data_IF_529372353446
#
_entry.id   IF_529372353446
#
_cell.length_a   1.000
_cell.length_b   1.000
_cell.length_c   1.000
_cell.angle_alpha   90.00
_cell.angle_beta   90.00
_cell.angle_gamma   90.00
#
_symmetry.space_group_name_H-M   'P 1'
#
loop_
_entity.id
_entity.type
_entity.pdbx_description
1 polymer ?
#
# COMPACT_ATOMS: atom_id res chain seq x y z
N UNK A 1 2.87 11.59 -64.55
CA UNK A 1 3.14 10.11 -63.51
C UNK A 1 4.23 10.14 -62.52
N UNK A 2 4.28 9.84 -61.41
CA UNK A 2 5.20 9.65 -60.77
C UNK A 2 5.92 8.26 -60.84
N UNK A 3 6.99 8.22 -61.03
CA UNK A 3 7.96 6.55 -61.10
C UNK A 3 6.90 6.10 -60.15
N UNK A 4 7.68 4.87 -60.36
CA UNK A 4 7.15 3.65 -59.41
C UNK A 4 7.86 3.19 -58.29
N UNK A 5 8.95 3.66 -58.56
CA UNK A 5 10.11 3.81 -57.48
C UNK A 5 9.78 4.35 -56.57
N UNK A 6 9.14 5.58 -56.49
CA UNK A 6 8.58 7.07 -55.81
C UNK A 6 7.69 6.15 -54.95
N UNK A 7 6.53 5.47 -55.63
CA UNK A 7 5.09 5.38 -55.08
C UNK A 7 5.50 3.71 -54.61
N UNK A 8 6.02 2.88 -54.68
CA UNK A 8 6.57 2.00 -54.28
C UNK A 8 7.29 2.29 -52.42
N UNK A 9 8.45 3.40 -52.30
CA UNK A 9 8.50 3.85 -51.10
C UNK A 9 7.96 4.48 -50.33
N UNK A 10 6.97 5.00 -50.98
CA UNK A 10 5.89 6.20 -50.16
C UNK A 10 5.14 4.88 -49.52
N UNK A 11 4.82 3.88 -50.12
CA UNK A 11 4.01 2.73 -49.89
C UNK A 11 4.92 2.18 -48.60
N UNK A 12 6.27 1.79 -48.71
CA UNK A 12 6.96 1.17 -47.63
C UNK A 12 7.15 2.07 -46.43
N UNK A 13 7.05 3.01 -46.69
CA UNK A 13 6.88 4.22 -45.21
C UNK A 13 5.76 4.45 -44.74
N UNK A 14 4.39 4.45 -45.36
CA UNK A 14 3.10 4.16 -44.42
C UNK A 14 2.75 3.18 -44.18
N UNK A 15 3.55 2.03 -44.70
CA UNK A 15 3.39 0.78 -44.11
C UNK A 15 4.45 -0.01 -42.44
N UNK A 16 4.92 1.30 -42.63
CA UNK A 16 6.09 1.13 -41.62
C UNK A 16 5.70 1.78 -40.52
N UNK A 17 5.17 3.32 -40.62
CA UNK A 17 4.15 4.04 -40.44
C UNK A 17 3.52 3.49 -39.25
N UNK A 18 2.68 2.85 -40.02
CA UNK A 18 1.07 1.86 -39.91
C UNK A 18 1.64 1.03 -38.98
N UNK A 19 2.82 0.30 -39.22
CA UNK A 19 3.08 -1.00 -38.13
C UNK A 19 3.41 -0.20 -36.98
N UNK A 20 3.86 1.17 -37.12
CA UNK A 20 4.75 1.23 -36.11
C UNK A 20 3.31 2.58 -34.64
N UNK A 21 2.25 2.94 -35.37
CA UNK A 21 1.09 3.72 -34.76
C UNK A 21 -0.03 2.49 -34.85
N UNK A 22 -0.07 1.11 -35.40
CA UNK A 22 -0.60 -0.09 -34.64
C UNK A 22 0.06 -0.82 -34.02
N UNK A 23 1.48 -1.21 -34.07
CA UNK A 23 1.52 -2.34 -33.15
C UNK A 23 0.93 -2.12 -32.01
N UNK A 24 0.08 -2.95 -31.72
CA UNK A 24 -0.95 -3.10 -30.33
C UNK A 24 0.62 -3.57 -29.36
N UNK A 25 0.96 -2.28 -28.53
CA UNK A 25 1.42 -2.15 -27.26
C UNK A 25 1.24 -4.09 -26.78
N UNK A 26 1.70 -4.43 -26.74
CA UNK A 26 1.77 -5.92 -25.98
C UNK A 26 1.64 -6.00 -24.82
N UNK A 27 0.32 -4.91 -24.12
CA UNK A 27 0.40 -4.73 -22.64
C UNK A 27 -0.60 -5.97 -22.37
N UNK A 28 0.78 -7.00 -21.90
CA UNK A 28 0.55 -8.12 -21.75
C UNK A 28 0.86 -8.33 -19.95
N UNK A 29 0.63 -9.86 -19.72
CA UNK A 29 1.26 -10.05 -18.55
C UNK A 29 3.37 -9.64 -18.20
N UNK A 30 4.03 -9.80 -19.29
CA UNK A 30 5.32 -8.94 -19.50
C UNK A 30 5.47 -7.55 -18.58
N UNK A 31 4.60 -6.77 -19.32
CA UNK A 31 4.64 -5.52 -18.69
C UNK A 31 4.50 -5.11 -17.02
N UNK A 32 3.34 -6.18 -16.80
CA UNK A 32 3.12 -5.98 -15.12
C UNK A 32 4.43 -6.66 -14.79
N UNK A 33 5.15 -7.95 -14.91
CA UNK A 33 5.87 -8.41 -14.68
C UNK A 33 7.13 -7.57 -14.57
N UNK A 34 7.65 -6.97 -15.69
CA UNK A 34 8.62 -5.81 -15.98
C UNK A 34 8.02 -4.58 -14.71
N UNK A 35 7.33 -4.12 -14.49
CA UNK A 35 6.77 -3.23 -13.23
C UNK A 35 7.28 -3.48 -12.13
N UNK A 36 6.73 -5.03 -12.10
CA UNK A 36 7.00 -5.36 -10.60
C UNK A 36 8.60 -6.02 -10.38
N UNK A 37 9.32 -6.48 -11.25
CA UNK A 37 10.55 -6.95 -11.32
C UNK A 37 11.70 -5.93 -10.98
N UNK A 38 11.04 -4.35 -11.78
CA UNK A 38 11.71 -3.35 -12.05
C UNK A 38 11.29 -2.22 -11.55
N UNK A 39 10.21 -1.69 -12.13
CA UNK A 39 10.05 -0.37 -12.38
C UNK A 39 9.55 0.29 -10.98
N UNK A 40 8.84 -0.61 -10.19
CA UNK A 40 7.92 -0.62 -8.78
C UNK A 40 9.18 -0.38 -7.89
N UNK A 41 10.14 -1.45 -7.47
CA UNK A 41 11.49 -0.87 -6.55
C UNK A 41 12.28 0.02 -7.03
N UNK A 42 12.57 0.15 -8.28
CA UNK A 42 13.12 1.43 -8.82
C UNK A 42 12.53 2.85 -8.30
N UNK A 43 10.99 2.80 -8.50
CA UNK A 43 10.42 4.02 -8.11
C UNK A 43 10.44 4.21 -6.53
N UNK A 44 10.55 3.44 -5.73
CA UNK A 44 10.71 3.56 -4.52
C UNK A 44 12.24 3.81 -3.80
N UNK A 45 13.06 3.39 -4.75
CA UNK A 45 14.43 3.79 -4.49
C UNK A 45 14.98 4.84 -4.61
N UNK A 46 13.88 5.41 -5.81
CA UNK A 46 14.23 6.75 -6.63
C UNK A 46 13.95 7.88 -5.17
N UNK A 47 12.43 7.61 -4.46
CA UNK A 47 12.41 8.70 -3.74
C UNK A 47 12.49 7.91 -2.54
N UNK A 48 13.64 7.63 -1.78
CA UNK A 48 14.17 6.81 -0.42
C UNK A 48 14.07 7.77 0.55
N UNK A 49 14.19 8.66 0.38
CA UNK A 49 13.85 9.81 1.36
C UNK A 49 12.68 10.18 2.15
N UNK A 50 11.67 10.40 1.04
CA UNK A 50 10.28 10.37 1.05
C UNK A 50 9.93 8.59 2.13
N UNK A 51 10.68 7.95 1.39
CA UNK A 51 10.19 6.41 2.07
C UNK A 51 10.48 6.55 3.62
N UNK A 52 11.65 6.68 4.23
CA UNK A 52 11.92 6.86 5.33
C UNK A 52 10.78 8.32 6.47
N UNK A 53 10.77 9.60 5.65
CA UNK A 53 9.39 10.23 5.86
C UNK A 53 8.41 9.52 6.37
N UNK A 54 8.14 9.12 5.45
CA UNK A 54 6.28 8.12 5.30
C UNK A 54 6.31 7.39 6.71
N UNK A 55 7.71 6.51 6.32
CA UNK A 55 7.74 5.47 7.49
C UNK A 55 7.97 6.08 9.11
N UNK A 56 8.66 7.29 9.47
CA UNK A 56 8.89 7.71 10.48
C UNK A 56 7.18 9.05 10.80
N UNK A 57 6.32 9.19 10.06
CA UNK A 57 5.14 9.55 9.80
C UNK A 57 4.33 8.63 10.61
N UNK A 58 4.38 7.44 10.27
CA UNK A 58 3.61 6.24 10.85
C UNK A 58 4.19 5.44 12.03
N UNK A 59 5.06 5.40 12.10
CA UNK A 59 5.96 4.47 13.01
C UNK A 59 5.83 5.21 14.14
N UNK A 60 6.14 6.70 14.07
CA UNK A 60 6.34 7.01 15.42
C UNK A 60 5.42 7.24 16.17
N UNK A 61 3.91 8.28 15.84
CA UNK A 61 2.60 7.91 16.48
C UNK A 61 2.47 5.93 16.97
N UNK A 62 2.38 5.07 15.84
CA UNK A 62 2.11 4.28 16.32
C UNK A 62 2.92 3.27 17.30
N UNK A 63 4.35 3.85 17.47
CA UNK A 63 4.57 3.36 18.66
C UNK A 63 4.61 4.04 20.01
N UNK A 64 4.52 5.45 19.89
CA UNK A 64 3.98 6.01 20.85
C UNK A 64 2.50 5.89 21.29
N UNK A 65 1.71 5.17 20.62
CA UNK A 65 0.24 5.09 21.24
C UNK A 65 -0.12 4.00 21.07
N UNK A 66 0.99 3.10 20.77
CA UNK A 66 0.85 1.47 21.71
C UNK A 66 1.69 1.37 22.84
N UNK A 67 2.34 2.61 23.40
CA UNK A 67 3.51 2.61 24.56
C UNK A 67 2.49 3.30 25.62
N UNK A 68 1.69 4.07 24.99
CA UNK A 68 1.11 4.94 26.02
C UNK A 68 -0.11 4.20 26.78
N UNK A 69 -0.46 3.14 26.19
CA UNK A 69 -1.03 1.92 27.01
C UNK A 69 -0.73 1.36 28.24
N UNK A 70 0.74 1.68 28.60
CA UNK A 70 1.76 1.32 29.90
C UNK A 70 1.69 2.20 30.53
N UNK A 71 1.25 3.50 30.11
CA UNK A 71 1.40 4.64 31.05
C UNK A 71 0.28 5.13 31.91
N UNK A 72 -0.86 6.02 30.49
CA UNK A 72 -1.94 5.79 30.37
C UNK A 72 -2.81 5.57 29.25
N UNK A 73 -3.72 4.62 29.81
CA UNK A 73 -4.84 3.99 28.96
C UNK A 73 -6.05 5.07 27.91
N UNK A 74 -6.07 6.31 28.96
CA UNK A 74 -6.67 7.05 28.34
C UNK A 74 -6.90 7.77 27.18
N UNK A 75 -5.74 7.65 26.58
CA UNK A 75 -5.18 8.58 24.81
C UNK A 75 -5.80 7.08 24.41
N UNK A 76 -5.70 6.16 24.55
CA UNK A 76 -6.12 4.77 23.60
C UNK A 76 -7.72 5.09 24.04
N UNK A 77 -8.48 5.27 24.97
CA UNK A 77 -9.49 5.26 25.06
C UNK A 77 -10.51 6.74 24.62
N UNK A 78 -9.26 7.33 24.12
CA UNK A 78 -10.00 8.91 23.91
C UNK A 78 -10.16 8.56 22.16
N UNK A 79 -9.10 7.62 21.74
CA UNK A 79 -8.83 7.88 20.27
C UNK A 79 -9.61 6.69 20.18
N UNK A 80 -9.48 5.36 19.96
CA UNK A 80 -11.05 4.19 19.86
C UNK A 80 -12.50 4.66 19.99
N UNK A 81 -12.65 5.16 21.44
CA UNK A 81 -13.50 5.48 21.83
C UNK A 81 -14.51 4.05 22.48
N UNK A 82 -16.32 3.88 22.68
CA UNK A 82 -16.49 2.94 23.48
C UNK A 82 -16.84 1.92 22.16
N UNK A 83 -17.41 2.31 21.39
CA UNK A 83 -17.59 1.52 19.68
C UNK A 83 -15.94 0.95 19.37
N UNK A 84 -15.33 1.48 19.20
CA UNK A 84 -13.54 0.88 19.17
C UNK A 84 -12.82 -0.19 19.67
N UNK A 85 -13.14 0.25 21.40
CA UNK A 85 -12.93 -1.04 22.02
C UNK A 85 -14.18 -2.29 22.29
N UNK A 86 -15.27 -2.07 22.26
CA UNK A 86 -16.45 -3.16 22.43
C UNK A 86 -15.70 -3.95 20.53
N UNK A 87 -15.14 -3.05 19.34
CA UNK A 87 -15.31 -4.07 18.54
C UNK A 87 -13.84 -4.98 18.80
N UNK A 88 -12.80 -4.08 19.41
CA UNK A 88 -11.60 -5.08 19.25
C UNK A 88 -11.87 -6.24 20.64
N UNK A 89 -12.90 -5.72 21.37
CA UNK A 89 -12.98 -6.89 22.44
C UNK A 89 -13.48 -8.09 22.03
N UNK A 90 -14.71 -7.58 20.97
CA UNK A 90 -15.58 -8.85 19.98
C UNK A 90 -14.38 -9.35 18.99
N UNK A 91 -13.73 -8.67 18.38
CA UNK A 91 -12.66 -8.94 17.17
C UNK A 91 -11.27 -10.07 17.71
N UNK A 92 -11.07 -9.75 19.02
CA UNK A 92 -9.66 -9.95 19.52
C UNK A 92 -9.66 -11.01 21.30
N UNK A 93 -10.93 -10.57 21.98
CA UNK A 93 -11.22 -10.69 23.39
C UNK A 93 -11.16 -12.56 23.70
N UNK A 94 -11.66 -13.05 22.42
CA UNK A 94 -12.08 -14.14 22.48
C UNK A 94 -11.04 -14.92 22.16
N UNK A 95 -11.03 -16.79 22.35
CA UNK A 95 -10.09 -17.69 21.40
C UNK A 95 -10.46 -17.45 19.74
N UNK A 96 -9.55 -18.46 19.39
CA UNK A 96 -9.82 -18.61 17.75
C UNK A 96 -11.20 -18.72 17.48
N UNK A 97 -11.81 -19.99 17.94
CA UNK A 97 -13.08 -19.94 17.69
C UNK A 97 -14.30 -18.99 17.69
N UNK A 98 -14.17 -18.32 18.52
CA UNK A 98 -14.58 -17.07 19.27
C UNK A 98 -14.58 -16.14 18.17
N UNK A 99 -13.37 -15.98 17.10
CA UNK A 99 -12.80 -14.90 16.86
C UNK A 99 -13.97 -15.40 15.05
N UNK A 100 -13.45 -16.13 14.48
CA UNK A 100 -14.43 -16.91 13.02
C UNK A 100 -15.40 -17.01 13.52
N UNK A 101 -16.42 -17.20 14.61
CA UNK A 101 -17.94 -17.48 14.54
C UNK A 101 -18.03 -15.73 14.54
N UNK A 102 -17.59 -14.81 15.20
CA UNK A 102 -17.76 -13.54 14.91
C UNK A 102 -17.80 -12.98 13.46
N UNK A 103 -16.15 -13.31 13.14
CA UNK A 103 -16.14 -12.81 11.25
C UNK A 103 -17.43 -13.33 10.49
N UNK A 104 -17.47 -14.64 10.97
CA UNK A 104 -18.96 -15.02 9.98
C UNK A 104 -20.23 -14.22 10.00
N UNK A 105 -20.32 -13.63 11.40
CA UNK A 105 -21.84 -13.50 11.65
C UNK A 105 -21.42 -11.65 11.38
N UNK A 106 -20.55 -11.22 11.43
CA UNK A 106 -20.30 -9.42 10.85
C UNK A 106 -19.86 -9.66 9.06
N UNK A 107 -19.48 -11.01 8.62
CA UNK A 107 -18.88 -10.43 7.51
C UNK A 107 -20.13 -11.32 6.40
N UNK A 108 -20.46 -12.80 6.74
CA UNK A 108 -21.25 -13.60 6.06
C UNK A 108 -20.09 -14.63 5.53
N UNK A 109 -19.47 -14.40 4.57
CA UNK A 109 -18.37 -14.77 3.80
C UNK A 109 -17.27 -14.11 3.70
N UNK A 110 -16.27 -15.29 3.51
CA UNK A 110 -14.75 -14.47 3.61
C UNK A 110 -14.71 -13.95 2.01
N UNK A 111 -15.49 -14.01 0.73
CA UNK A 111 -15.25 -13.55 -0.36
C UNK A 111 -16.34 -11.61 -0.02
N UNK A 112 -16.95 -11.67 0.93
CA UNK A 112 -17.12 -10.31 1.45
C UNK A 112 -16.62 -9.33 2.24
N UNK A 113 -15.51 -10.38 3.00
CA UNK A 113 -14.65 -10.27 4.28
C UNK A 113 -13.56 -9.55 3.22
N UNK A 114 -12.81 -10.06 2.14
CA UNK A 114 -11.90 -9.35 1.26
C UNK A 114 -12.23 -8.85 0.66
N UNK A 115 -13.85 -8.26 -0.10
CA UNK A 115 -14.20 -6.59 -0.55
C UNK A 115 -14.36 -5.93 0.64
N UNK A 116 -14.72 -6.04 1.41
CA UNK A 116 -14.19 -5.00 2.72
C UNK A 116 -12.43 -4.79 2.77
N UNK A 117 -11.88 -5.33 2.50
CA UNK A 117 -10.67 -5.27 3.29
C UNK A 117 -9.82 -4.24 2.46
N UNK A 118 -10.51 -4.79 0.83
CA UNK A 118 -10.08 -4.09 -0.28
C UNK A 118 -10.61 -2.65 -0.25
N UNK A 119 -11.92 -2.44 0.18
CA UNK A 119 -12.12 -1.16 -0.05
C UNK A 119 -12.04 0.10 1.11
N UNK A 120 -11.54 -0.77 2.30
CA UNK A 120 -10.94 -0.26 3.30
C UNK A 120 -9.22 0.30 2.99
N UNK A 121 -8.94 -0.80 2.61
CA UNK A 121 -7.30 -0.50 2.55
C UNK A 121 -6.71 0.74 1.46
N UNK A 122 -7.40 0.30 0.09
CA UNK A 122 -7.27 0.79 -1.03
C UNK A 122 -7.68 1.77 -0.85
N UNK A 123 -8.74 2.61 -0.29
CA UNK A 123 -8.87 3.54 0.27
C UNK A 123 -8.52 4.73 1.04
N UNK A 124 -8.08 3.99 2.37
CA UNK A 124 -6.68 4.51 2.63
C UNK A 124 -5.81 5.03 2.25
N UNK A 125 -5.20 3.84 1.46
CA UNK A 125 -4.21 4.22 0.43
C UNK A 125 -4.61 5.38 -0.55
N UNK A 126 -5.75 5.70 -1.36
CA UNK A 126 -6.56 6.56 -2.19
C UNK A 126 -6.37 7.93 -0.98
N UNK A 127 -7.01 7.91 -0.16
CA UNK A 127 -7.10 9.57 0.98
C UNK A 127 -5.64 9.87 1.16
N UNK A 128 -4.51 8.89 1.23
CA UNK A 128 -3.30 9.52 1.66
C UNK A 128 -2.53 9.97 0.31
N UNK A 129 -3.51 9.49 -0.66
CA UNK A 129 -2.73 9.65 -1.81
C UNK A 129 -2.76 11.26 -1.92
N UNK A 130 -4.79 11.05 -2.65
CA UNK A 130 -5.02 12.65 -2.86
C UNK A 130 -4.61 13.58 -2.15
N UNK A 131 -5.08 13.33 -0.29
CA UNK A 131 -4.31 14.35 0.11
C UNK A 131 -3.12 15.13 0.07
N UNK A 132 -2.13 14.88 -0.88
CA UNK A 132 -0.83 15.02 -1.13
C UNK A 132 -1.33 16.38 -1.94
N UNK A 133 -2.26 16.14 -2.64
CA UNK A 133 -2.44 17.31 -3.44
C UNK A 133 -2.56 19.05 -2.50
N UNK A 134 -2.79 18.56 -1.76
CA UNK A 134 -3.21 19.40 -0.66
C UNK A 134 -1.53 20.13 0.44
N UNK A 135 -0.66 20.05 -0.79
CA UNK A 135 1.01 20.48 -0.14
C UNK A 135 1.22 19.55 0.52
N UNK A 136 1.00 18.63 0.78
CA UNK A 136 1.44 17.32 1.18
C UNK A 136 1.05 17.23 2.56
N UNK A 137 -0.05 18.16 3.34
CA UNK A 137 -0.43 17.79 4.38
C UNK A 137 -1.60 16.83 4.57
N UNK A 138 -2.45 16.87 3.78
CA UNK A 138 -3.42 15.49 3.78
C UNK A 138 -2.57 14.33 4.10
N UNK A 139 -1.53 13.81 3.47
CA UNK A 139 -0.66 12.88 2.98
C UNK A 139 -0.28 12.55 4.80
N UNK A 140 0.27 13.99 5.09
CA UNK A 140 0.72 13.68 6.58
C UNK A 140 0.00 13.10 7.35
N UNK A 141 -1.67 14.29 7.89
CA UNK A 141 -2.89 13.76 8.43
C UNK A 141 -2.89 11.84 8.30
N UNK A 142 -3.14 12.44 7.37
CA UNK A 142 -3.72 10.36 7.27
C UNK A 142 -2.55 9.65 7.61
N UNK A 143 -1.40 9.54 7.37
CA UNK A 143 -0.26 8.38 7.77
C UNK A 143 -0.14 8.79 9.16
N UNK A 144 -0.33 9.87 9.53
CA UNK A 144 0.08 10.00 11.55
C UNK A 144 -1.41 9.59 12.19
N UNK A 145 -2.59 9.86 11.41
CA UNK A 145 -3.75 9.58 11.93
C UNK A 145 -3.88 8.03 12.07
N UNK A 146 -3.58 7.50 10.92
CA UNK A 146 -3.52 5.56 10.92
C UNK A 146 -2.74 5.07 11.81
N UNK A 147 -1.27 5.68 12.08
CA UNK A 147 -0.37 5.40 12.72
C UNK A 147 -1.29 5.48 14.50
N UNK A 148 -1.56 6.40 15.00
CA UNK A 148 -2.26 6.75 16.28
C UNK A 148 -3.65 5.93 16.33
N UNK A 149 -4.11 5.31 15.38
CA UNK A 149 -5.56 4.41 15.64
C UNK A 149 -4.85 3.45 15.67
N UNK A 150 -4.20 2.60 14.31
CA UNK A 150 -3.18 0.92 14.66
C UNK A 150 -2.76 0.93 15.86
N UNK A 151 -1.80 2.12 16.30
CA UNK A 151 -1.22 1.70 17.34
C UNK A 151 -2.30 1.64 18.43
N UNK A 152 -3.14 2.79 18.92
CA UNK A 152 -4.39 2.17 19.83
C UNK A 152 -4.86 1.10 19.89
N UNK A 153 -5.18 0.08 18.85
CA UNK A 153 -5.91 -0.54 18.69
C UNK A 153 -4.93 -1.70 18.99
N UNK A 154 -3.41 -1.35 18.22
CA UNK A 154 -2.98 -2.60 18.87
C UNK A 154 -2.04 -2.84 20.51
N UNK A 155 -2.06 -1.73 20.99
CA UNK A 155 -1.96 -1.14 22.63
C UNK A 155 -3.46 -1.76 23.81
N UNK A 156 -4.71 -1.10 23.16
CA UNK A 156 -5.58 -1.46 23.81
C UNK A 156 -5.37 -3.67 23.51
N UNK A 157 -5.29 -4.28 22.46
CA UNK A 157 -5.60 -5.50 22.33
C UNK A 157 -4.43 -6.04 23.39
N UNK A 158 -2.60 -5.91 23.57
CA UNK A 158 -2.08 -5.92 24.60
C UNK A 158 -2.83 -5.76 26.30
N UNK A 159 -3.81 -4.27 26.46
CA UNK A 159 -4.35 -4.33 27.82
C UNK A 159 -5.10 -4.68 27.99
N UNK A 160 -6.65 -5.12 27.30
CA UNK A 160 -7.31 -6.03 27.35
C UNK A 160 -8.54 -6.91 26.13
N UNK A 161 -7.18 -7.41 25.85
CA UNK A 161 -7.71 -8.96 24.88
C UNK A 161 -6.58 -9.69 24.77
N UNK A 162 -6.76 -10.63 24.28
CA UNK A 162 -6.06 -11.91 23.91
C UNK A 162 -4.75 -11.27 22.82
N UNK A 163 -3.66 -10.88 22.74
CA UNK A 163 -2.33 -10.43 21.95
C UNK A 163 -2.48 -11.07 20.79
N UNK A 164 -2.49 -12.95 21.23
CA UNK A 164 -2.19 -14.13 20.23
C UNK A 164 -2.72 -14.16 19.27
N UNK A 165 -3.99 -13.65 19.67
CA UNK A 165 -5.14 -13.75 18.48
C UNK A 165 -5.66 -12.81 17.59
N UNK A 166 -5.14 -11.08 18.27
CA UNK A 166 -4.09 -10.38 16.81
C UNK A 166 -3.20 -10.67 16.06
N UNK A 167 -2.03 -10.97 16.90
CA UNK A 167 -0.98 -11.16 16.21
C UNK A 167 -0.75 -12.20 15.25
N UNK A 168 -1.90 -13.79 15.52
CA UNK A 168 -1.84 -14.20 14.56
C UNK A 168 -2.56 -13.66 13.21
N UNK A 169 -3.66 -13.24 13.36
CA UNK A 169 -4.47 -13.01 12.55
C UNK A 169 -3.99 -11.87 11.92
N UNK A 170 -3.16 -10.99 12.27
CA UNK A 170 -2.56 -9.15 11.49
C UNK A 170 -1.31 -10.08 10.63
N UNK A 171 0.00 -11.25 11.12
CA UNK A 171 1.16 -11.33 10.97
C UNK A 171 0.93 -11.58 9.21
N UNK A 172 0.08 -12.07 8.90
CA UNK A 172 0.43 -13.21 7.23
C UNK A 172 0.28 -11.39 6.27
N UNK A 173 -0.85 -10.44 6.32
CA UNK A 173 -1.09 -9.52 5.88
C UNK A 173 -0.46 -8.11 6.04
N UNK A 174 0.57 -7.95 7.26
CA UNK A 174 0.73 -6.84 7.54
C UNK A 174 1.54 -6.17 7.24
N UNK A 175 2.77 -6.89 6.43
CA UNK A 175 3.64 -6.28 5.76
C UNK A 175 3.86 -5.90 4.31
N UNK A 176 2.79 -5.97 3.79
CA UNK A 176 1.91 -5.83 2.35
C UNK A 176 0.89 -4.47 2.47
N UNK A 177 0.00 -4.54 3.79
CA UNK A 177 -1.12 -3.20 3.86
C UNK A 177 -0.14 -2.01 4.44
N UNK A 178 1.00 -2.15 5.45
CA UNK A 178 1.45 -1.17 6.55
C UNK A 178 2.19 -0.43 5.11
N UNK A 179 3.33 -1.08 4.60
CA UNK A 179 4.31 -0.95 3.55
C UNK A 179 3.91 0.08 2.46
N UNK A 180 2.64 -1.01 2.13
CA UNK A 180 1.49 -0.37 0.92
C UNK A 180 1.05 1.49 1.03
N UNK A 181 0.69 1.16 2.77
CA UNK A 181 -0.06 2.69 3.13
C UNK A 181 1.38 3.40 2.75
N UNK A 182 2.64 2.90 3.33
CA UNK A 182 3.86 3.75 3.25
C UNK A 182 3.95 4.26 1.97
N UNK A 183 3.78 3.48 1.02
CA UNK A 183 4.21 3.98 -0.73
C UNK A 183 3.12 4.44 -1.01
N UNK A 184 2.14 4.51 -0.72
CA UNK A 184 0.98 5.39 -0.87
C UNK A 184 1.03 6.86 -0.48
N UNK A 185 1.68 6.95 0.83
CA UNK A 185 2.24 8.13 1.33
C UNK A 185 3.30 8.58 0.84
N UNK A 186 4.17 7.92 0.31
CA UNK A 186 5.51 8.18 -0.90
C UNK A 186 4.23 9.30 -2.33
N UNK A 187 3.54 8.32 -2.65
CA UNK A 187 3.20 8.70 -3.69
C UNK A 187 2.67 10.15 -3.71
N UNK A 188 2.13 10.44 -2.43
CA UNK A 188 0.81 11.64 -2.17
C UNK A 188 2.08 12.79 -2.08
N UNK A 189 3.03 12.44 -1.09
CA UNK A 189 4.54 13.22 -0.75
C UNK A 189 4.46 13.62 -2.24
N UNK A 190 5.04 12.77 -3.03
CA UNK A 190 5.58 13.69 -4.64
C UNK A 190 4.74 14.06 -5.00
N UNK A 191 3.37 14.01 -4.91
CA UNK A 191 2.74 15.01 -5.77
C UNK A 191 2.73 16.55 -5.29
N UNK A 192 2.36 16.61 -3.84
CA UNK A 192 1.96 17.78 -2.70
C UNK A 192 3.53 18.38 -2.66
N UNK A 193 4.89 17.62 -2.78
CA UNK A 193 6.10 18.53 -3.42
C UNK A 193 6.49 19.12 -4.77
N UNK A 194 5.05 18.30 -5.90
CA UNK A 194 5.35 19.38 -7.03
C UNK A 194 4.46 20.32 -6.96
N UNK A 195 3.79 20.53 -6.05
CA UNK A 195 2.71 21.95 -5.80
C UNK A 195 3.92 22.94 -4.59
N UNK A 196 3.97 22.26 -3.69
CA UNK A 196 5.21 22.98 -2.84
C UNK A 196 6.48 23.68 -3.74
N UNK A 197 6.92 22.69 -4.24
CA UNK A 197 8.32 23.04 -4.82
C UNK A 197 8.43 23.06 -6.52
N UNK A 198 7.61 23.91 -7.03
CA UNK A 198 7.67 23.76 -8.54
C UNK A 198 8.95 23.66 -9.36
N UNK A 199 9.95 24.50 -8.65
CA UNK A 199 11.46 24.91 -9.70
C UNK A 199 11.14 25.55 -10.54
N UNK A 200 11.59 25.28 -11.46
CA UNK A 200 11.72 25.86 -13.10
C UNK A 200 10.67 26.08 -13.68
N UNK A 201 9.80 25.07 -13.88
CA UNK A 201 8.49 24.90 -14.20
C UNK A 201 7.02 25.56 -13.80
N UNK A 202 6.47 25.42 -14.44
CA UNK A 202 5.00 25.89 -14.36
C UNK A 202 4.44 25.41 -13.58
N UNK A 203 3.33 25.66 -12.33
CA UNK A 203 2.72 24.32 -11.39
C UNK A 203 2.26 23.42 -12.15
N UNK A 204 1.23 23.54 -13.30
CA UNK A 204 0.39 22.67 -13.39
C UNK A 204 1.73 21.62 -14.38
N UNK A 205 2.90 21.82 -14.93
CA UNK A 205 3.68 21.11 -15.34
C UNK A 205 4.53 19.92 -14.22
N UNK A 206 4.77 20.93 -13.36
CA UNK A 206 5.20 19.86 -11.85
C UNK A 206 4.78 19.74 -11.41
N UNK A 207 3.56 19.68 -11.32
CA UNK A 207 2.55 18.11 -10.86
C UNK A 207 2.50 17.23 -12.13
N UNK A 208 2.39 17.66 -12.86
CA UNK A 208 2.09 16.31 -14.46
C UNK A 208 3.82 15.74 -14.32
N UNK A 209 5.12 16.39 -14.09
CA UNK A 209 6.24 15.78 -13.97
C UNK A 209 6.29 14.92 -12.51
N UNK A 210 5.63 15.28 -11.58
CA UNK A 210 5.37 14.76 -10.41
C UNK A 210 4.62 13.06 -10.35
N UNK A 211 3.05 13.54 -10.53
CA UNK A 211 2.31 12.52 -11.09
C UNK A 211 3.54 11.34 -11.77
N UNK A 212 4.12 11.55 -12.75
CA UNK A 212 4.61 10.44 -13.52
C UNK A 212 5.57 9.66 -12.75
N UNK A 213 6.44 9.93 -11.62
CA UNK A 213 7.04 9.92 -10.55
C UNK A 213 6.36 8.73 -9.66
N UNK A 214 4.85 9.31 -9.22
CA UNK A 214 3.65 8.92 -8.29
C UNK A 214 3.33 7.89 -8.27
N UNK A 215 2.93 7.92 -10.18
CA UNK A 215 2.25 7.08 -10.44
C UNK A 215 2.91 5.24 -10.55
N UNK A 216 4.29 4.91 -10.81
CA UNK A 216 4.39 3.83 -10.08
C UNK A 216 4.14 3.74 -8.90
N UNK A 217 4.51 4.55 -7.28
CA UNK A 217 4.59 3.53 -6.45
C UNK A 217 3.14 3.62 -6.17
N UNK A 218 1.89 4.52 -6.24
CA UNK A 218 0.74 4.21 -5.78
C UNK A 218 -0.18 2.80 -6.89
N UNK A 219 -0.05 2.87 -8.13
CA UNK A 219 -0.05 1.35 -8.28
C UNK A 219 0.61 0.19 -7.52
N UNK A 220 1.90 0.19 -7.19
CA UNK A 220 3.08 -0.58 -6.61
C UNK A 220 1.98 -0.80 -5.23
N UNK A 221 1.25 0.16 -4.50
CA UNK A 221 1.04 0.38 -3.42
C UNK A 221 -0.42 -0.41 -3.00
N UNK A 222 -1.07 0.10 -3.97
CA UNK A 222 -2.82 -0.02 -4.56
C UNK A 222 -2.40 -2.16 -4.67
N UNK A 223 -1.21 -2.53 -5.25
CA UNK A 223 -1.10 -3.93 -5.92
C UNK A 223 -1.25 -4.95 -4.18
N UNK A 224 0.23 -3.99 -3.42
CA UNK A 224 0.77 -4.29 -1.92
C UNK A 224 -1.04 -4.48 -1.11
N UNK A 225 -2.13 -3.81 -1.12
CA UNK A 225 -2.99 -3.66 -0.24
C UNK A 225 -3.98 -4.29 -0.60
N UNK A 226 -4.26 -4.79 -2.38
CA UNK A 226 -4.89 -5.60 -2.54
C UNK A 226 -4.18 -7.32 -2.45
N UNK A 227 -3.40 -7.09 -2.38
CA UNK A 227 -2.78 -8.65 -1.83
C UNK A 227 -2.89 -9.14 -0.34
N UNK A 228 -2.80 -7.63 0.39
CA UNK A 228 -3.01 -7.60 1.38
C UNK A 228 -4.30 -8.11 2.25
N UNK A 229 -5.29 -7.42 1.55
CA UNK A 229 -7.25 -7.88 1.64
C UNK A 229 -7.34 -9.46 1.29
N UNK A 230 -6.47 -10.30 0.45
CA UNK A 230 -6.69 -11.20 0.05
C UNK A 230 -5.86 -12.04 0.79
N UNK A 231 -4.84 -11.98 1.31
CA UNK A 231 -4.71 -12.72 2.68
C UNK A 231 -5.01 -12.91 4.10
N UNK A 232 -5.61 -11.46 3.80
CA UNK A 232 -7.07 -11.15 5.02
C UNK A 232 -8.25 -12.38 5.18
N UNK A 233 -8.84 -11.76 3.93
CA UNK A 233 -10.04 -12.55 3.45
C UNK A 233 -9.98 -14.39 3.55
N UNK A 234 -8.95 -14.56 3.06
CA UNK A 234 -8.84 -16.06 2.73
C UNK A 234 -7.79 -16.95 3.44
N UNK A 235 -7.08 -16.60 4.09
CA UNK A 235 -6.20 -17.16 5.54
C UNK A 235 -6.02 -16.54 6.43
N UNK A 236 -6.27 -15.51 7.18
CA UNK A 236 -5.67 -14.78 8.48
C UNK A 236 -6.96 -15.69 9.25
N UNK A 237 -8.00 -15.57 9.14
CA UNK A 237 -8.86 -16.50 9.62
C UNK A 237 -8.56 -18.10 10.04
N UNK A 238 -7.68 -18.51 8.96
CA UNK A 238 -7.45 -20.16 9.15
C UNK A 238 -6.97 -20.64 10.29
N UNK A 239 -7.03 -21.80 10.70
CA UNK A 239 -6.47 -22.48 12.09
C UNK A 239 -4.97 -23.28 11.65
N UNK A 240 -4.33 -22.15 11.83
CA UNK A 240 -3.28 -22.03 11.26
C UNK A 240 -1.61 -22.37 12.82
N UNK A 241 -0.99 -23.09 13.08
CA UNK A 241 -0.19 -22.98 14.50
C UNK A 241 0.23 -21.70 14.25
N UNK A 242 0.06 -21.04 15.56
CA UNK A 242 0.86 -19.67 15.51
C UNK A 242 2.24 -19.48 14.91
N UNK A 243 3.17 -20.67 15.16
CA UNK A 243 4.49 -20.44 14.05
C UNK A 243 4.51 -20.80 13.23
N UNK A 244 3.60 -20.84 12.48
CA UNK A 244 3.38 -21.03 10.79
C UNK A 244 2.71 -19.32 10.49
N UNK A 245 2.15 -19.20 11.42
CA UNK A 245 1.74 -17.72 10.81
C UNK A 245 2.80 -16.63 11.30
N UNK A 246 3.16 -16.66 12.38
CA UNK A 246 4.41 -15.88 12.32
C UNK A 246 5.84 -15.77 11.23
N UNK A 247 5.81 -17.15 10.95
CA UNK A 247 6.71 -17.36 10.08
C UNK A 247 6.55 -17.05 8.36
N UNK A 248 5.49 -17.29 8.47
CA UNK A 248 4.37 -16.43 6.87
C UNK A 248 4.80 -14.60 7.55
N UNK A 249 4.49 -14.34 8.53
CA UNK A 249 4.55 -13.19 8.41
C UNK A 249 6.20 -11.95 8.50
N UNK A 250 7.02 -12.98 9.19
CA UNK A 250 8.34 -12.38 9.11
C UNK A 250 9.02 -12.70 7.77
N UNK A 251 8.99 -13.53 7.08
CA UNK A 251 8.65 -13.98 5.35
C UNK A 251 8.32 -13.21 4.77
N UNK A 252 7.09 -12.40 4.59
CA UNK A 252 6.82 -11.52 4.19
C UNK A 252 7.74 -10.54 4.22
N UNK A 253 7.72 -9.63 5.86
CA UNK A 253 8.69 -8.58 5.98
C UNK A 253 10.22 -8.18 5.23
N UNK A 254 11.12 -10.02 5.43
CA UNK A 254 11.93 -10.22 4.78
C UNK A 254 11.88 -9.93 3.45
N UNK A 255 11.05 -10.49 2.39
CA UNK A 255 10.63 -10.36 1.02
C UNK A 255 10.68 -9.09 0.52
N UNK A 256 9.96 -8.18 1.17
CA UNK A 256 10.06 -6.54 1.25
C UNK A 256 11.31 -6.16 0.88
N UNK A 257 11.62 -6.57 1.97
CA UNK A 257 13.37 -6.07 2.09
C UNK A 257 14.27 -6.57 0.96
N UNK A 258 14.29 -7.39 0.68
CA UNK A 258 15.34 -8.08 -0.14
C UNK A 258 14.46 -7.39 -1.46
N UNK A 259 13.37 -7.42 -1.96
CA UNK A 259 12.90 -6.80 -3.02
C UNK A 259 12.99 -5.88 -3.40
N UNK A 260 12.90 -4.70 -2.22
CA UNK A 260 13.06 -3.27 -2.43
C UNK A 260 14.57 -3.14 -2.60
N UNK A 261 16.01 -3.96 -1.64
CA UNK A 261 17.02 -3.86 -2.10
C UNK A 261 17.67 -3.86 -3.14
N UNK A 262 17.33 -4.91 -3.77
CA UNK A 262 17.99 -5.98 -4.86
C UNK A 262 17.10 -6.09 -6.35
N UNK A 263 15.93 -6.06 -6.43
CA UNK A 263 15.25 -5.98 -8.04
C UNK A 263 15.05 -4.70 -8.31
N UNK A 264 15.48 -5.21 -9.57
CA UNK A 264 15.90 -4.17 -10.30
C UNK A 264 17.48 -3.05 -10.38
N UNK A 265 18.10 -4.05 -9.97
CA UNK A 265 19.50 -3.25 -10.02
C UNK A 265 20.06 -3.55 -11.12
N UNK A 266 20.48 -2.13 -11.71
CA UNK A 266 21.65 -2.71 -13.41
C UNK A 266 20.50 -2.85 -14.41
N UNK A 267 19.28 -3.06 -14.41
CA UNK A 267 18.44 -1.97 -15.54
C UNK A 267 17.78 -1.36 -15.37
N UNK A 268 17.96 -0.90 -17.17
CA UNK A 268 17.26 0.80 -17.01
C UNK A 268 15.74 0.63 -16.57
N UNK A 269 14.92 1.80 -16.32
CA UNK A 269 13.34 2.03 -16.15
C UNK A 269 13.58 2.09 -17.55
N UNK A 270 11.99 1.86 -18.49
CA UNK A 270 11.60 2.12 -19.69
C UNK A 270 10.68 3.49 -19.50
#
# INVERSE_FOLDING_TARGET
MYSGQVIDRLNTLVIRGYKLLYRSRRAGMETVVKFLMVGFPQAVRAEWRLFWLCNAMFWVPFFGMMASAWLDIDWIRATLGPEGMQSMEAMYGGDQEQQVSHMRSAYGSNFMMFTHYIQNNVGIDFQIFAGGIVACLGTIFFLVFNGIHIGAATGYVHYACNPKSFWTFVAGHSSYELLGMVVAGMAGMRIGLGVLKPGRYPRGRAIAEAAKRALPLIAGAGLMTAFAAVVEGFWSAQAFPAHVKYAVGIAGWVLHVVYFMAMGRGARAA
#
